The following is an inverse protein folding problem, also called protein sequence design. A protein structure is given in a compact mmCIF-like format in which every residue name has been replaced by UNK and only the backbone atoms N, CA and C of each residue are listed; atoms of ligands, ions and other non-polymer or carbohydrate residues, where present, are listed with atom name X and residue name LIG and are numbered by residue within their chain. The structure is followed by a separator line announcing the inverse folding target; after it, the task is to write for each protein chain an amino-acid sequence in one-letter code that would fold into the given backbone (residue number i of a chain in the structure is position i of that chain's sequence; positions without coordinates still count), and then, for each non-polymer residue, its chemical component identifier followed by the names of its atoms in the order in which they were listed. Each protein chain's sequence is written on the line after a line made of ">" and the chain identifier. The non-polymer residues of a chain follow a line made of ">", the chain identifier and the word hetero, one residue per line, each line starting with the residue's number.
data_IF_672377206336
#
_entry.id   IF_672377206336
#
_cell.length_a   1.000
_cell.length_b   1.000
_cell.length_c   1.000
_cell.angle_alpha   90.00
_cell.angle_beta   90.00
_cell.angle_gamma   90.00
#
_symmetry.space_group_name_H-M   'P 1'
#
loop_
_entity.id
_entity.type
_entity.pdbx_description
1 polymer ?
#
# COMPACT_ATOMS: atom_id res chain seq x y z
N UNK A 1 17.02 3.62 37.86
CA UNK A 1 16.74 4.47 36.75
C UNK A 1 16.43 3.35 35.92
N UNK A 2 15.00 3.92 35.81
CA UNK A 2 14.23 3.18 34.31
C UNK A 2 14.81 3.60 33.31
N UNK A 3 15.00 2.53 32.33
CA UNK A 3 15.25 2.57 30.58
C UNK A 3 13.66 3.06 30.06
N UNK A 4 13.77 4.51 30.08
CA UNK A 4 12.83 4.99 29.41
C UNK A 4 12.81 4.38 27.71
N UNK A 5 12.20 3.68 27.33
CA UNK A 5 12.01 3.06 25.98
C UNK A 5 11.71 3.82 25.05
N UNK A 6 12.09 4.78 24.39
CA UNK A 6 12.24 5.43 23.73
C UNK A 6 11.00 5.07 22.12
N UNK A 7 10.03 5.65 21.92
CA UNK A 7 9.44 5.87 21.29
C UNK A 7 9.88 5.22 19.51
N UNK A 8 10.13 4.17 18.50
CA UNK A 8 10.75 4.30 17.47
C UNK A 8 10.11 5.09 16.46
N UNK A 9 10.59 5.48 15.50
CA UNK A 9 10.90 6.33 14.47
C UNK A 9 10.42 5.83 13.42
N UNK A 10 10.54 4.31 12.83
CA UNK A 10 10.18 3.47 12.10
C UNK A 10 9.58 3.43 11.17
N UNK A 11 8.04 3.36 11.99
CA UNK A 11 6.41 3.95 11.34
C UNK A 11 6.18 4.62 10.20
N UNK A 12 6.90 6.02 10.49
CA UNK A 12 6.64 7.12 10.13
C UNK A 12 7.84 7.08 8.60
N UNK A 13 9.30 7.02 8.75
CA UNK A 13 10.22 6.51 7.85
C UNK A 13 9.60 5.77 6.46
N UNK A 14 9.00 4.61 7.33
CA UNK A 14 8.59 3.09 6.63
C UNK A 14 7.41 3.61 5.51
N UNK A 15 6.46 4.82 6.29
CA UNK A 15 5.42 5.21 5.88
C UNK A 15 5.81 6.33 4.23
N UNK A 16 6.78 7.16 4.65
CA UNK A 16 7.88 8.17 3.54
C UNK A 16 7.76 6.86 2.27
N UNK A 17 8.95 6.39 2.71
CA UNK A 17 9.16 4.92 1.66
C UNK A 17 7.97 4.12 0.92
N UNK A 18 7.17 3.94 1.83
CA UNK A 18 6.29 3.90 0.92
C UNK A 18 5.29 4.44 -0.33
N UNK A 19 4.76 5.70 0.58
CA UNK A 19 4.70 6.88 -0.63
C UNK A 19 5.25 6.77 -2.16
N UNK A 20 6.28 6.96 -2.07
CA UNK A 20 7.45 7.01 -2.71
C UNK A 20 7.01 5.81 -4.03
N UNK A 21 7.18 4.04 -2.97
CA UNK A 21 6.86 3.14 -3.85
C UNK A 21 4.97 3.20 -4.46
N UNK A 22 4.46 3.60 -3.72
CA UNK A 22 2.77 3.92 -4.21
C UNK A 22 2.83 5.06 -5.56
N UNK A 23 3.94 6.22 -5.60
CA UNK A 23 3.66 6.81 -7.10
C UNK A 23 4.25 6.09 -7.61
N UNK A 24 5.19 4.73 -8.03
CA UNK A 24 6.03 3.67 -8.68
C UNK A 24 4.88 2.97 -9.49
N UNK A 25 3.88 2.28 -8.21
CA UNK A 25 2.83 1.75 -8.12
C UNK A 25 1.84 1.87 -9.35
N UNK A 26 1.33 3.44 -9.24
CA UNK A 26 -0.01 3.84 -9.68
C UNK A 26 0.72 3.56 -11.45
N UNK A 27 2.29 4.22 -11.91
CA UNK A 27 2.75 4.52 -13.18
C UNK A 27 2.67 2.97 -13.76
N UNK A 28 3.20 1.92 -12.76
CA UNK A 28 3.30 0.68 -13.15
C UNK A 28 1.61 -0.23 -14.09
N UNK A 29 1.21 0.34 -12.57
CA UNK A 29 -0.31 -0.11 -13.26
C UNK A 29 -1.29 0.23 -14.02
N UNK A 30 -1.04 1.87 -14.22
CA UNK A 30 -1.44 2.16 -15.09
C UNK A 30 -1.18 2.01 -16.86
N UNK A 31 0.04 1.47 -16.88
CA UNK A 31 0.96 0.89 -18.15
C UNK A 31 0.49 -0.73 -18.65
N UNK A 32 0.27 -1.36 -17.22
CA UNK A 32 -0.34 -2.84 -17.04
C UNK A 32 -1.46 -2.88 -18.14
N UNK A 33 -2.52 -1.91 -16.99
CA UNK A 33 -3.96 -2.03 -17.38
C UNK A 33 -4.15 -1.76 -19.07
N UNK A 34 -3.50 0.08 -19.52
CA UNK A 34 -3.33 0.12 -20.74
C UNK A 34 -3.08 -0.85 -21.72
N UNK A 35 -1.98 -1.44 -21.74
CA UNK A 35 -1.41 -3.16 -22.13
C UNK A 35 -2.49 -3.93 -22.30
N UNK A 36 -2.88 -4.67 -21.31
CA UNK A 36 -3.62 -5.42 -21.11
C UNK A 36 -5.73 -5.37 -22.17
N UNK A 37 -5.61 -3.81 -22.08
CA UNK A 37 -6.81 -2.92 -22.64
C UNK A 37 -6.42 -3.19 -24.46
N UNK A 38 -5.26 -2.73 -24.81
CA UNK A 38 -4.94 -2.71 -25.76
C UNK A 38 -4.92 -4.31 -26.73
N UNK A 39 -4.60 -5.17 -25.70
CA UNK A 39 -4.71 -6.78 -26.32
C UNK A 39 -6.27 -7.13 -26.40
N UNK A 40 -7.27 -6.53 -25.26
CA UNK A 40 -8.55 -7.18 -25.75
C UNK A 40 -9.37 -6.15 -26.87
N UNK A 41 -8.84 -4.89 -26.99
CA UNK A 41 -9.14 -4.17 -28.56
C UNK A 41 -8.72 -5.26 -29.40
N UNK A 42 -7.86 -5.44 -29.55
CA UNK A 42 -7.35 -6.71 -30.73
C UNK A 42 -7.60 -7.76 -31.10
N UNK A 43 -8.57 -8.40 -29.66
CA UNK A 43 -8.92 -9.44 -30.10
C UNK A 43 -10.79 -9.35 -30.03
N UNK A 44 -11.17 -8.79 -28.72
CA UNK A 44 -12.96 -8.47 -28.83
C UNK A 44 -13.59 -7.19 -29.00
N UNK A 45 -12.67 -6.06 -29.91
CA UNK A 45 -12.92 -5.17 -30.32
C UNK A 45 -13.02 -4.30 -28.96
N UNK A 46 -13.00 -2.81 -29.33
CA UNK A 46 -13.05 -1.53 -28.52
C UNK A 46 -14.00 -1.33 -27.20
N UNK A 47 -15.27 -2.33 -27.51
CA UNK A 47 -15.71 -2.22 -26.04
C UNK A 47 -15.59 -3.40 -25.02
N UNK A 48 -14.87 -4.53 -25.72
CA UNK A 48 -13.84 -5.18 -24.59
C UNK A 48 -12.75 -4.73 -23.84
N UNK A 49 -12.06 -3.50 -24.68
CA UNK A 49 -11.08 -3.24 -24.31
C UNK A 49 -11.16 -1.74 -23.35
N UNK A 50 -12.49 -1.27 -23.18
CA UNK A 50 -12.76 0.26 -22.32
C UNK A 50 -12.83 -0.75 -21.10
N UNK A 51 -13.75 -1.64 -21.11
CA UNK A 51 -14.36 -2.37 -19.90
C UNK A 51 -12.95 -2.78 -19.19
N UNK A 52 -11.98 -3.52 -19.95
CA UNK A 52 -10.70 -4.02 -19.22
C UNK A 52 -10.20 -2.63 -18.37
N UNK A 53 -10.11 -1.45 -19.45
CA UNK A 53 -9.28 -0.53 -18.54
C UNK A 53 -9.71 0.02 -17.83
N UNK A 54 -11.20 0.32 -17.47
CA UNK A 54 -11.81 0.84 -16.76
C UNK A 54 -11.94 -0.03 -15.39
N UNK A 55 -11.90 -1.86 -15.44
CA UNK A 55 -11.49 -2.64 -14.53
C UNK A 55 -10.14 -2.11 -13.93
N UNK A 56 -9.15 -2.31 -14.22
CA UNK A 56 -8.21 -2.10 -13.96
C UNK A 56 -7.61 -1.10 -13.59
N UNK A 57 -8.08 -0.04 -13.79
CA UNK A 57 -8.29 1.53 -13.07
C UNK A 57 -8.49 1.61 -11.79
N UNK A 58 -10.05 0.68 -11.86
CA UNK A 58 -10.85 0.94 -10.11
C UNK A 58 -10.26 0.64 -9.40
N UNK A 59 -9.37 -0.88 -9.69
CA UNK A 59 -8.44 -1.53 -8.86
C UNK A 59 -7.49 -1.22 -8.42
N UNK A 60 -6.74 -0.15 -9.26
CA UNK A 60 -5.77 0.56 -9.57
C UNK A 60 -5.79 1.61 -7.79
N UNK A 61 -7.32 2.46 -8.19
CA UNK A 61 -7.21 3.54 -7.26
C UNK A 61 -7.74 2.97 -5.85
N UNK A 62 -8.18 2.01 -5.50
CA UNK A 62 -8.72 1.22 -4.38
C UNK A 62 -7.10 0.84 -3.70
N UNK A 63 -6.16 0.04 -4.50
CA UNK A 63 -5.15 -0.22 -4.16
C UNK A 63 -4.44 1.59 -3.41
N UNK A 64 -4.34 2.71 -4.25
CA UNK A 64 -3.89 3.98 -3.71
C UNK A 64 -4.80 4.38 -2.53
N UNK A 65 -6.02 4.36 -2.86
CA UNK A 65 -6.51 4.54 -1.39
C UNK A 65 -6.27 4.07 -0.10
N UNK A 66 -5.76 2.27 -0.43
CA UNK A 66 -5.45 1.95 1.21
C UNK A 66 -3.83 1.94 1.12
N UNK A 67 -2.96 2.14 0.27
CA UNK A 67 -1.36 2.63 0.44
C UNK A 67 -1.45 4.22 0.84
N UNK A 68 -2.51 5.11 0.39
CA UNK A 68 -2.24 6.57 1.43
C UNK A 68 -2.75 6.55 2.81
N UNK A 69 -4.37 5.75 3.25
CA UNK A 69 -4.49 5.53 4.22
C UNK A 69 -3.39 4.63 5.24
N UNK A 70 -2.74 3.66 4.92
CA UNK A 70 -1.62 3.29 5.65
C UNK A 70 -0.57 4.30 5.58
N UNK A 71 -0.18 5.39 4.93
CA UNK A 71 0.75 6.19 5.04
C UNK A 71 0.17 7.26 6.11
N UNK A 72 -0.83 8.13 6.20
CA UNK A 72 -1.51 8.51 6.63
C UNK A 72 -1.56 8.01 8.43
N UNK A 73 -1.67 6.45 8.30
CA UNK A 73 -2.15 6.01 9.90
C UNK A 73 -0.37 5.59 10.08
N UNK A 74 0.79 5.73 9.25
CA UNK A 74 2.13 5.64 9.77
C UNK A 74 2.37 6.86 10.75
N UNK A 75 1.83 7.97 10.53
CA UNK A 75 1.93 9.12 11.37
C UNK A 75 1.73 9.17 13.26
N UNK A 76 0.20 8.25 12.72
CA UNK A 76 -0.39 8.02 13.93
C UNK A 76 0.20 6.90 15.04
N UNK A 77 1.32 6.25 14.51
CA UNK A 77 1.77 5.35 15.18
C UNK A 77 2.52 5.83 16.54
N UNK A 78 2.51 6.57 16.73
CA UNK A 78 3.15 7.40 18.13
C UNK A 78 2.03 7.64 19.46
N UNK A 79 0.86 7.69 18.82
CA UNK A 79 -0.89 7.72 19.81
C UNK A 79 -0.85 6.99 20.80
N UNK A 80 -1.73 7.18 21.63
CA UNK A 80 -1.89 6.20 22.60
C UNK A 80 -3.13 5.15 21.76
N UNK A 81 -3.39 5.09 20.65
CA UNK A 81 -3.73 4.41 19.48
C UNK A 81 -3.05 3.16 18.70
N UNK A 82 -1.74 3.72 19.11
CA UNK A 82 -0.47 2.69 18.15
C UNK A 82 -0.93 1.28 17.55
N UNK A 83 -1.77 0.49 18.68
CA UNK A 83 -1.61 -0.77 18.74
C UNK A 83 -2.55 -0.82 17.66
N UNK A 84 -3.98 -0.02 17.38
CA UNK A 84 -5.11 -0.44 16.63
C UNK A 84 -4.76 0.05 14.83
N UNK A 85 -3.66 1.09 15.44
CA UNK A 85 -3.02 1.80 13.73
C UNK A 85 -2.03 0.91 13.40
N UNK A 86 -1.22 0.34 13.97
CA UNK A 86 -0.62 -0.78 13.60
C UNK A 86 -1.43 -2.19 12.79
N UNK A 87 -2.29 -2.44 13.32
CA UNK A 87 -3.30 -3.37 12.93
C UNK A 87 -4.11 -3.12 11.55
N UNK A 88 -4.54 -2.00 11.62
CA UNK A 88 -4.71 -1.41 10.17
C UNK A 88 -4.08 -1.39 9.23
N UNK A 89 -2.79 -1.16 9.24
CA UNK A 89 -1.44 -0.93 8.44
C UNK A 89 -1.07 -2.35 7.67
N UNK A 90 -1.17 -3.30 8.98
CA UNK A 90 -0.65 -4.74 8.32
C UNK A 90 -1.85 -5.29 7.45
N UNK A 91 -3.24 -5.36 7.62
CA UNK A 91 -4.24 -5.54 7.04
C UNK A 91 -4.28 -4.61 5.65
N UNK A 92 -3.92 -3.41 5.85
CA UNK A 92 -3.97 -2.67 4.74
C UNK A 92 -2.77 -3.03 3.52
N UNK A 93 -1.20 -3.28 4.48
CA UNK A 93 -0.67 -4.00 3.58
C UNK A 93 -0.69 -5.23 3.10
N UNK A 94 -1.12 -6.06 3.55
CA UNK A 94 -1.44 -7.06 2.91
C UNK A 94 -2.65 -7.25 1.44
N UNK A 95 -3.87 -5.97 2.16
CA UNK A 95 -4.58 -6.38 0.81
C UNK A 95 -4.20 -5.40 -0.03
N UNK A 96 -3.47 -4.71 0.20
CA UNK A 96 -2.66 -3.82 -1.30
C UNK A 96 -1.72 -4.82 -1.87
N UNK A 97 -1.11 -5.59 -1.04
CA UNK A 97 -0.18 -6.22 -1.73
C UNK A 97 -0.75 -7.63 -2.39
N UNK A 98 -2.02 -8.41 -1.87
CA UNK A 98 -2.48 -9.18 -2.67
C UNK A 98 -2.86 -8.81 -4.08
N UNK A 99 -3.99 -7.25 -4.05
CA UNK A 99 -4.04 -6.81 -5.04
C UNK A 99 -2.97 -6.40 -5.94
N UNK A 100 -1.87 -5.99 -5.85
CA UNK A 100 -0.77 -5.95 -6.54
C UNK A 100 -0.05 -7.14 -7.15
N UNK A 101 -0.80 -8.23 -6.80
CA UNK A 101 -0.13 -9.36 -7.18
C UNK A 101 -0.94 -9.53 -8.70
N UNK A 102 -2.16 -8.73 -8.66
CA UNK A 102 -2.88 -9.25 -9.78
C UNK A 102 -2.18 -8.25 -11.42
N UNK A 103 -1.14 -7.31 -11.16
CA UNK A 103 -0.65 -6.30 -11.97
C UNK A 103 0.85 -7.20 -11.72
N UNK A 104 1.60 -8.14 -11.45
CA UNK A 104 2.59 -8.23 -10.76
C UNK A 104 3.71 -7.41 -10.42
N UNK A 105 3.17 -6.45 -9.82
CA UNK A 105 3.99 -4.86 -9.21
C UNK A 105 4.33 -5.36 -8.17
N UNK A 106 6.02 -4.90 -8.84
CA UNK A 106 6.64 -4.94 -7.85
C UNK A 106 7.04 -3.91 -6.54
N UNK A 107 7.04 -2.59 -7.13
CA UNK A 107 6.44 -1.55 -6.17
C UNK A 107 5.72 -1.66 -5.52
N UNK A 108 4.00 -1.96 -5.81
CA UNK A 108 3.16 -2.01 -5.13
C UNK A 108 3.11 -3.42 -4.14
N UNK A 109 3.93 -3.86 -4.47
CA UNK A 109 4.55 -5.53 -3.19
C UNK A 109 5.33 -5.03 -2.51
N UNK A 110 6.45 -4.50 -2.64
CA UNK A 110 7.30 -3.79 -1.90
C UNK A 110 6.54 -2.93 -0.81
N UNK A 111 5.62 -1.95 -1.18
CA UNK A 111 4.82 -0.92 -0.30
C UNK A 111 4.18 -1.55 0.72
N UNK A 112 3.22 -3.05 0.17
CA UNK A 112 2.55 -3.83 1.01
C UNK A 112 3.74 -4.31 2.10
N UNK A 113 4.58 -4.75 2.20
CA UNK A 113 5.86 -4.96 2.47
C UNK A 113 6.32 -4.27 3.85
N UNK A 114 6.54 -3.14 3.05
CA UNK A 114 6.88 -1.48 4.05
C UNK A 114 6.38 -1.07 5.13
N UNK A 115 4.49 -1.15 4.86
CA UNK A 115 3.49 -1.16 5.33
C UNK A 115 3.20 -2.02 6.63
N UNK A 116 3.58 -2.88 6.35
CA UNK A 116 3.64 -4.80 7.26
C UNK A 116 4.60 -4.08 8.32
N UNK A 117 5.98 -4.14 7.82
CA UNK A 117 6.95 -3.74 8.98
C UNK A 117 6.25 -2.78 9.38
N UNK A 118 5.91 -1.42 9.03
CA UNK A 118 5.65 -0.26 9.93
C UNK A 118 4.51 -0.71 10.84
N UNK A 119 3.54 -1.34 10.26
CA UNK A 119 2.73 -1.60 11.43
C UNK A 119 3.31 -2.92 12.58
N UNK A 120 3.72 -3.82 12.34
CA UNK A 120 4.78 -4.16 13.65
C UNK A 120 5.58 -3.35 14.57
N UNK A 121 6.41 -2.58 13.59
CA UNK A 121 6.73 -1.24 14.85
C UNK A 121 5.91 -0.54 15.18
N UNK A 122 4.50 0.22 14.87
CA UNK A 122 3.87 0.84 15.49
C UNK A 122 3.14 -0.39 16.98
N UNK A 123 3.06 -1.47 16.69
CA UNK A 123 2.33 -2.52 17.55
C UNK A 123 3.53 -2.55 18.92
N UNK A 124 4.72 -2.83 18.36
CA UNK A 124 5.80 -2.90 19.39
C UNK A 124 6.18 -1.63 20.18
N UNK A 125 5.67 -0.36 19.18
CA UNK A 125 5.64 1.34 19.94
C UNK A 125 4.91 1.04 21.41
N UNK A 126 3.32 0.36 20.93
CA UNK A 126 2.48 0.38 22.56
C UNK A 126 3.27 0.09 23.82
N UNK A 127 4.08 -1.00 23.51
CA UNK A 127 4.81 -1.31 24.93
C UNK A 127 5.67 -0.50 25.80
N UNK A 128 5.76 0.47 24.52
CA UNK A 128 6.62 1.63 24.92
C UNK A 128 6.20 3.09 25.42
N UNK A 129 5.41 2.98 26.87
CA UNK A 129 5.10 3.75 27.36
C UNK A 129 5.98 4.40 28.84
#
# INVERSE_FOLDING_TARGET
>A
MSQQKEKSNAPWILGIIGLFLTILHFACAFLCSAGLAATKVATEGEAAGDKMMEAGMGVTYLVIGIMVLCFILSFFCKSKSSRTTGVLMILGGIVAGALSCVYLSIPGLAAGFVYLFGGISSINNYKRV
#
